data_IF_878982506595
#
_entry.id   IF_878982506595
#
_cell.length_a   1.000
_cell.length_b   1.000
_cell.length_c   1.000
_cell.angle_alpha   90.00
_cell.angle_beta   90.00
_cell.angle_gamma   90.00
#
_symmetry.space_group_name_H-M   'P 1'
#
loop_
_entity.id
_entity.type
_entity.pdbx_description
1 polymer ?
#
# COMPACT_ATOMS: atom_id res chain seq x y z
N UNK A 1 -6.47 -1.17 12.04
CA UNK A 1 -5.24 -0.72 11.10
C UNK A 1 -5.14 0.79 12.44
N UNK A 2 -3.85 0.60 12.96
CA UNK A 2 -4.05 2.27 13.65
C UNK A 2 -3.59 3.58 12.79
N UNK A 3 -3.71 4.34 13.76
CA UNK A 3 -4.20 5.88 13.29
C UNK A 3 -2.44 6.65 12.71
N UNK A 4 -1.65 5.37 13.02
CA UNK A 4 -0.24 6.52 12.86
C UNK A 4 0.31 5.61 11.86
N UNK A 5 -0.23 3.85 11.44
CA UNK A 5 0.41 3.22 10.17
C UNK A 5 -0.18 4.10 8.88
N UNK A 6 -1.33 4.61 9.04
CA UNK A 6 -2.17 5.86 7.81
C UNK A 6 -1.35 6.82 7.69
N UNK A 7 -1.04 7.67 8.62
CA UNK A 7 -0.32 8.74 8.68
C UNK A 7 1.08 8.32 8.07
N UNK A 8 2.16 7.45 8.96
CA UNK A 8 3.27 6.93 7.71
C UNK A 8 2.65 6.37 6.21
N UNK A 9 2.13 6.16 5.89
CA UNK A 9 1.49 5.31 4.35
C UNK A 9 1.31 6.78 3.56
N UNK A 10 0.65 7.64 4.26
CA UNK A 10 0.19 8.99 3.49
C UNK A 10 1.39 9.89 3.15
N UNK A 11 2.25 9.92 4.06
CA UNK A 11 3.52 10.47 4.24
C UNK A 11 4.21 10.26 3.23
N UNK A 12 4.57 8.10 3.10
CA UNK A 12 5.21 7.80 2.38
C UNK A 12 4.60 8.14 0.83
N UNK A 13 3.25 8.01 0.11
CA UNK A 13 2.76 8.21 -0.66
C UNK A 13 3.26 9.87 -1.31
N UNK A 14 3.04 10.86 -0.14
CA UNK A 14 3.61 11.96 -0.45
C UNK A 14 4.61 12.32 -1.20
N UNK A 15 6.32 11.44 -0.58
CA UNK A 15 7.75 11.79 -0.60
C UNK A 15 7.76 11.17 -1.87
N UNK A 16 6.98 9.59 -2.40
CA UNK A 16 7.02 9.16 -3.26
C UNK A 16 6.41 10.05 -4.46
N UNK A 17 5.24 10.90 -4.61
CA UNK A 17 4.84 11.49 -5.57
C UNK A 17 5.75 12.54 -5.80
N UNK A 18 6.57 13.39 -4.84
CA UNK A 18 6.83 14.56 -5.54
C UNK A 18 8.64 14.18 -5.76
N UNK A 19 9.15 12.75 -5.25
CA UNK A 19 10.35 12.13 -6.18
C UNK A 19 9.92 12.17 -7.56
N UNK A 20 9.17 11.46 -8.28
CA UNK A 20 9.05 11.20 -9.41
C UNK A 20 8.36 12.10 -10.36
N UNK A 21 7.39 13.33 -9.66
CA UNK A 21 7.03 14.21 -10.77
C UNK A 21 8.15 15.13 -10.79
N UNK A 22 9.10 15.48 -10.22
CA UNK A 22 10.43 16.41 -10.96
C UNK A 22 10.49 17.55 -10.97
N UNK A 23 9.77 17.79 -9.83
CA UNK A 23 9.55 19.70 -9.76
C UNK A 23 7.92 20.03 -9.92
N UNK A 24 7.56 19.87 -11.24
CA UNK A 24 6.24 20.75 -11.31
C UNK A 24 4.73 19.85 -11.19
N UNK A 25 4.61 19.76 -10.13
CA UNK A 25 3.65 19.21 -9.52
C UNK A 25 2.48 20.01 -8.79
N UNK A 26 1.11 20.33 -9.80
CA UNK A 26 0.02 20.83 -9.11
C UNK A 26 -0.56 20.33 -7.86
N UNK A 27 -0.76 20.70 -6.72
CA UNK A 27 -1.89 20.01 -5.18
C UNK A 27 -2.70 19.39 -5.69
N UNK A 28 -3.57 19.31 -6.75
CA UNK A 28 -4.92 18.69 -6.95
C UNK A 28 -4.22 17.11 -7.92
N UNK A 29 -3.03 17.25 -8.48
CA UNK A 29 -2.08 15.86 -8.93
C UNK A 29 -1.54 15.22 -7.85
N UNK A 30 -0.73 15.86 -6.89
CA UNK A 30 -0.60 15.19 -5.85
C UNK A 30 -1.43 14.46 -4.87
N UNK A 31 -2.73 14.87 -4.70
CA UNK A 31 -4.15 14.77 -4.20
C UNK A 31 -4.45 13.25 -4.59
N UNK A 32 -4.45 13.43 -6.19
CA UNK A 32 -5.05 12.36 -7.20
C UNK A 32 -4.16 11.35 -6.82
N UNK A 33 -2.60 11.35 -6.76
CA UNK A 33 -1.82 10.48 -6.79
C UNK A 33 -1.45 9.59 -4.91
N UNK A 34 -2.09 10.48 -4.20
CA UNK A 34 -2.23 9.86 -2.85
C UNK A 34 -3.60 9.05 -2.62
N UNK A 35 -4.56 9.27 -3.79
CA UNK A 35 -6.20 9.20 -3.07
C UNK A 35 -6.96 9.77 -2.46
N UNK A 36 -6.26 10.82 -2.05
CA UNK A 36 -6.65 11.88 -1.00
C UNK A 36 -7.23 13.16 -1.35
N UNK A 37 -8.56 13.78 -0.40
CA UNK A 37 -9.13 15.17 -0.94
C UNK A 37 -7.64 16.43 -0.48
N UNK A 38 -7.54 17.38 -1.61
CA UNK A 38 -6.86 17.90 -1.82
C UNK A 38 -6.67 19.45 -0.54
N UNK A 39 -7.66 19.14 0.68
CA UNK A 39 -6.68 20.28 1.88
C UNK A 39 -6.28 19.00 2.38
N UNK A 40 -6.08 17.60 2.41
CA UNK A 40 -5.48 16.58 3.22
C UNK A 40 -4.04 16.53 2.54
N UNK A 41 -3.82 16.52 1.58
CA UNK A 41 -2.80 16.26 0.93
C UNK A 41 -1.60 17.63 1.22
N UNK A 42 -2.82 18.91 1.01
CA UNK A 42 -2.07 20.45 1.38
C UNK A 42 -1.44 20.39 3.08
N UNK A 43 -2.72 19.63 3.73
CA UNK A 43 -1.68 19.56 5.42
C UNK A 43 -0.32 18.39 5.42
N UNK A 44 -0.59 17.21 4.36
CA UNK A 44 0.64 16.32 4.66
C UNK A 44 2.00 17.43 4.11
N UNK A 45 1.81 18.06 2.68
CA UNK A 45 2.54 19.15 1.63
C UNK A 45 3.37 19.68 3.21
N UNK A 46 2.61 20.79 4.00
CA UNK A 46 2.80 21.45 4.74
C UNK A 46 3.33 21.12 6.07
N UNK A 47 3.14 19.48 6.38
CA UNK A 47 4.15 19.13 7.56
C UNK A 47 5.10 18.66 7.40
N UNK A 48 5.23 17.75 5.99
CA UNK A 48 6.84 17.46 5.49
C UNK A 48 7.64 18.32 5.29
N UNK A 49 7.17 20.27 4.86
CA UNK A 49 7.90 21.02 4.55
C UNK A 49 8.05 21.52 6.04
N UNK A 50 7.63 21.71 6.91
CA UNK A 50 7.82 21.94 8.08
C UNK A 50 9.41 20.71 8.89
N UNK A 51 9.02 19.76 8.30
CA UNK A 51 9.85 18.89 8.61
C UNK A 51 11.36 18.81 7.96
N UNK A 52 11.18 19.48 7.51
CA UNK A 52 12.43 19.44 6.26
C UNK A 52 13.00 18.22 5.45
N UNK A 53 11.48 17.94 5.10
CA UNK A 53 11.51 16.68 4.29
C UNK A 53 11.35 16.94 2.49
N UNK A 54 10.58 18.19 2.26
CA UNK A 54 10.08 18.79 1.20
C UNK A 54 10.60 20.21 0.64
N UNK A 55 11.11 20.80 -0.02
CA UNK A 55 11.39 22.13 -0.25
C UNK A 55 10.24 22.39 -1.75
N UNK A 56 9.54 23.56 -0.82
CA UNK A 56 8.49 24.28 -1.82
C UNK A 56 9.50 25.58 -2.24
N UNK A 57 9.39 25.43 -4.15
CA UNK A 57 9.42 26.50 -4.70
C UNK A 57 8.31 27.53 -5.35
N UNK A 58 8.18 28.54 -5.25
CA UNK A 58 7.01 29.08 -6.23
C UNK A 58 7.68 29.57 -7.54
N UNK A 59 6.55 28.99 -8.46
CA UNK A 59 7.18 28.82 -9.91
C UNK A 59 6.20 29.75 -10.93
N UNK A 60 6.20 29.93 -12.05
CA UNK A 60 5.71 31.06 -12.99
C UNK A 60 4.26 30.45 -13.40
N UNK A 61 3.21 31.03 -13.54
CA UNK A 61 2.03 30.86 -13.83
C UNK A 61 1.19 30.18 -12.29
N UNK A 62 1.51 30.56 -11.38
CA UNK A 62 0.77 30.51 -10.04
C UNK A 62 1.10 29.21 -9.89
N UNK A 63 2.13 28.35 -10.42
CA UNK A 63 2.14 27.01 -9.56
C UNK A 63 3.35 26.84 -8.96
N UNK A 64 3.31 25.95 -7.85
CA UNK A 64 4.36 25.23 -6.74
C UNK A 64 5.03 24.26 -7.25
N UNK A 65 6.57 24.30 -7.10
CA UNK A 65 7.53 23.29 -7.34
C UNK A 65 7.73 22.64 -5.95
N UNK A 66 7.92 21.01 -5.69
CA UNK A 66 8.00 20.39 -4.59
C UNK A 66 9.32 19.49 -5.19
N UNK A 67 10.09 19.69 -4.31
CA UNK A 67 11.26 18.88 -3.96
C UNK A 67 11.49 18.15 -3.23
N UNK A 68 12.56 16.72 -2.76
CA UNK A 68 13.00 15.99 -1.65
C UNK A 68 14.37 16.70 -1.33
N UNK A 69 14.65 16.96 -0.51
CA UNK A 69 15.64 17.26 0.23
C UNK A 69 16.12 15.77 0.80
N UNK A 70 17.84 15.78 0.95
CA UNK A 70 18.61 14.87 1.59
C UNK A 70 17.71 14.12 2.54
N UNK A 71 17.11 15.01 3.51
CA UNK A 71 16.67 14.49 4.48
C UNK A 71 15.49 13.36 3.97
N UNK A 72 14.88 14.01 3.44
CA UNK A 72 13.50 13.89 2.68
C UNK A 72 13.30 12.31 2.17
N UNK A 73 14.59 11.91 1.10
CA UNK A 73 15.00 11.13 0.35
C UNK A 73 15.04 9.76 1.64
N UNK A 74 16.51 10.57 2.63
CA UNK A 74 16.27 9.44 3.66
C UNK A 74 15.05 8.50 4.84
N UNK A 75 14.09 10.10 4.63
CA UNK A 75 12.74 9.26 5.45
C UNK A 75 11.92 8.92 4.71
N UNK A 76 11.89 9.01 3.25
CA UNK A 76 11.21 8.22 2.22
C UNK A 76 12.12 6.67 2.28
N UNK A 77 13.12 6.18 2.03
CA UNK A 77 13.64 5.43 2.47
C UNK A 77 13.54 4.61 3.85
N UNK A 78 13.47 5.33 4.65
CA UNK A 78 13.01 4.75 6.05
C UNK A 78 11.67 3.89 5.88
N UNK A 79 10.68 5.23 5.09
CA UNK A 79 8.75 4.54 5.24
C UNK A 79 8.80 3.25 4.43
N UNK A 80 9.71 3.77 3.32
CA UNK A 80 9.46 2.11 2.44
C UNK A 80 10.00 0.96 2.97
N UNK A 81 11.44 1.21 3.59
CA UNK A 81 11.77 -0.43 4.48
C UNK A 81 10.48 -0.89 5.42
N UNK A 82 10.35 0.49 6.30
CA UNK A 82 9.10 -0.51 7.44
C UNK A 82 7.85 -0.90 6.47
N UNK A 83 7.39 -0.09 5.69
CA UNK A 83 6.54 -0.38 4.41
C UNK A 83 6.35 -2.11 4.33
N UNK A 84 7.61 -2.42 3.52
CA UNK A 84 8.00 -3.82 2.88
C UNK A 84 8.17 -4.72 4.01
N UNK A 85 8.74 -4.60 4.78
CA UNK A 85 9.03 -5.39 6.38
C UNK A 85 7.29 -5.44 7.15
N UNK A 86 6.40 -4.41 7.02
CA UNK A 86 4.87 -5.16 7.31
C UNK A 86 4.64 -6.06 6.26
N UNK A 87 4.87 -5.44 5.24
CA UNK A 87 3.82 -6.07 3.80
C UNK A 87 4.07 -7.72 3.93
N UNK A 88 5.94 -8.19 4.05
CA UNK A 88 6.22 -9.04 4.19
C UNK A 88 6.03 -10.14 5.59
N UNK A 89 5.94 -9.29 6.74
CA UNK A 89 5.47 -10.12 8.25
C UNK A 89 3.68 -10.59 7.42
N UNK A 90 3.07 -9.68 7.42
CA UNK A 90 1.55 -9.84 7.00
C UNK A 90 1.57 -11.31 5.63
N UNK A 91 2.34 -11.00 4.99
CA UNK A 91 2.12 -12.37 3.90
C UNK A 91 2.55 -13.88 4.69
N UNK A 92 3.85 -13.76 5.14
CA UNK A 92 4.26 -14.92 6.27
C UNK A 92 3.03 -15.80 7.03
N UNK A 93 2.65 -14.47 7.74
CA UNK A 93 1.29 -15.01 8.65
C UNK A 93 0.14 -15.22 7.96
N UNK A 94 -0.49 -14.78 6.49
CA UNK A 94 -1.31 -15.29 6.29
C UNK A 94 -1.20 -16.76 5.20
N UNK A 95 -0.31 -16.95 4.94
CA UNK A 95 0.77 -17.75 4.40
C UNK A 95 0.83 -19.28 5.55
N UNK A 96 1.07 -19.04 6.77
CA UNK A 96 0.43 -19.88 7.17
C UNK A 96 -0.26 -20.80 8.00
N UNK A 97 -1.08 -19.22 8.10
CA UNK A 97 -2.58 -19.22 8.45
C UNK A 97 -3.07 -20.27 6.84
N UNK A 98 -3.10 -20.00 6.17
CA UNK A 98 -3.76 -20.32 5.32
C UNK A 98 -3.17 -22.13 4.79
N UNK A 99 -1.77 -22.53 4.68
CA UNK A 99 -1.43 -23.73 5.00
C UNK A 99 -1.97 -24.42 6.22
N UNK A 100 -2.51 -23.68 7.20
CA UNK A 100 -2.94 -24.57 8.53
C UNK A 100 -4.90 -24.64 7.94
N UNK A 101 -5.27 -24.07 7.27
CA UNK A 101 -6.64 -24.08 6.40
C UNK A 101 -6.72 -25.39 5.21
N UNK A 102 -5.54 -25.08 4.72
CA UNK A 102 -5.29 -26.63 3.69
C UNK A 102 -5.19 -28.06 4.05
N UNK A 103 -3.82 -27.74 5.00
CA UNK A 103 -3.97 -28.92 6.08
C UNK A 103 -5.06 -29.77 6.99
N UNK A 104 -5.90 -28.62 7.33
CA UNK A 104 -6.93 -29.18 7.85
C UNK A 104 -8.00 -29.77 6.65
N UNK A 105 -8.33 -28.85 5.35
CA UNK A 105 -9.57 -29.79 4.63
C UNK A 105 -8.50 -30.86 4.19
N UNK A 106 -7.36 -31.75 4.12
CA UNK A 106 -6.98 -32.46 4.07
C UNK A 106 -7.19 -33.74 4.67
N UNK A 107 -6.74 -33.47 5.99
CA UNK A 107 -7.36 -34.03 7.17
C UNK A 107 -8.77 -34.75 6.96
N UNK A 108 -9.58 -33.88 6.70
CA UNK A 108 -11.26 -34.18 6.53
C UNK A 108 -11.70 -34.38 5.27
N UNK A 109 -10.61 -34.97 4.87
CA UNK A 109 -10.46 -35.03 3.36
C UNK A 109 -11.57 -34.36 1.84
N UNK A 110 -11.75 -33.09 2.48
CA UNK A 110 -12.62 -32.05 1.58
C UNK A 110 -11.17 -31.50 0.40
N UNK A 111 -11.00 -32.03 -1.32
CA UNK A 111 -10.69 -31.72 -1.88
C UNK A 111 -10.76 -30.97 -2.70
N UNK A 112 -11.93 -30.32 -2.42
CA UNK A 112 -12.51 -29.22 -3.74
C UNK A 112 -12.97 -27.58 -2.60
N UNK A 113 -12.29 -26.81 -2.83
CA UNK A 113 -12.56 -25.58 -2.06
C UNK A 113 -13.11 -24.31 -2.91
N UNK A 114 -13.29 -23.49 -2.40
CA UNK A 114 -14.22 -22.00 -3.10
C UNK A 114 -13.90 -20.93 -2.42
N UNK A 115 -12.87 -20.28 -2.44
CA UNK A 115 -12.78 -19.03 -1.99
C UNK A 115 -13.95 -17.69 -2.16
N UNK A 116 -13.85 -17.40 -0.97
CA UNK A 116 -15.43 -15.72 -1.09
C UNK A 116 -14.74 -15.06 -0.51
N UNK A 117 -14.35 -14.01 -1.74
CA UNK A 117 -13.70 -12.55 -1.64
C UNK A 117 -12.62 -13.12 -2.61
N UNK A 118 -12.10 -11.91 -3.11
CA UNK A 118 -10.95 -11.37 -4.06
C UNK A 118 -9.87 -10.56 -3.50
N UNK A 119 -9.78 -10.57 -2.48
CA UNK A 119 -8.48 -10.05 -1.78
C UNK A 119 -7.34 -10.30 -1.96
N UNK A 120 -6.50 -9.45 -1.50
CA UNK A 120 -5.10 -10.22 -1.29
C UNK A 120 -5.33 -11.59 -0.21
N UNK A 121 -5.33 -12.30 0.57
CA UNK A 121 -5.62 -13.41 1.56
C UNK A 121 -6.17 -14.35 0.60
N UNK A 122 -7.18 -13.90 -0.51
CA UNK A 122 -7.54 -15.21 -1.36
C UNK A 122 -6.34 -15.33 -2.06
N UNK A 123 -5.45 -14.42 -3.04
CA UNK A 123 -4.31 -14.39 -3.39
C UNK A 123 -3.13 -15.50 -2.66
N UNK A 124 -2.95 -14.85 -1.75
CA UNK A 124 -1.85 -15.51 -1.05
C UNK A 124 -2.68 -17.35 -0.80
N UNK A 125 -3.76 -17.13 -0.20
CA UNK A 125 -4.47 -18.65 -0.36
C UNK A 125 -3.74 -19.21 -2.07
N UNK A 126 -4.65 -18.86 -2.58
CA UNK A 126 -4.31 -19.36 -3.74
C UNK A 126 -3.29 -20.07 -4.42
N UNK A 127 -1.89 -19.40 -4.34
CA UNK A 127 -0.58 -19.29 -4.14
C UNK A 127 -0.26 -20.88 -3.28
N UNK A 128 -0.75 -21.09 -2.09
CA UNK A 128 -0.58 -21.40 -0.97
C UNK A 128 -1.34 -23.06 -1.64
N UNK A 129 -2.29 -23.01 -2.00
CA UNK A 129 -3.13 -23.95 -2.25
C UNK A 129 -2.15 -25.12 -3.26
N UNK A 130 -1.38 -24.59 -3.87
CA UNK A 130 -0.48 -25.43 -4.69
C UNK A 130 0.67 -26.88 -3.94
N UNK A 131 0.62 -26.37 -2.70
CA UNK A 131 1.28 -27.25 -2.11
C UNK A 131 0.28 -28.07 -1.14
N UNK A 132 -0.77 -28.43 -1.56
CA UNK A 132 -1.65 -29.23 -0.69
C UNK A 132 -2.65 -30.17 -2.00
N UNK A 133 -2.89 -30.91 -1.48
CA UNK A 133 -3.66 -31.71 -2.15
C UNK A 133 -5.63 -31.54 -1.80
N UNK A 134 -5.82 -30.37 -2.56
CA UNK A 134 -6.55 -29.56 -2.32
C UNK A 134 -7.17 -28.51 -3.33
N UNK A 135 -8.02 -28.99 -4.49
CA UNK A 135 -8.10 -28.26 -5.56
C UNK A 135 -8.96 -27.08 -5.00
N UNK A 136 -8.38 -25.84 -5.51
CA UNK A 136 -9.06 -24.51 -5.45
C UNK A 136 -9.96 -24.03 -6.64
N UNK A 137 -11.19 -24.32 -6.32
CA UNK A 137 -12.20 -24.46 -7.77
C UNK A 137 -12.37 -22.70 -8.38
N UNK A 138 -11.97 -21.71 -7.62
CA UNK A 138 -11.72 -20.56 -7.99
C UNK A 138 -12.33 -19.63 -6.83
N UNK A 139 -12.69 -18.47 -6.87
CA UNK A 139 -13.15 -17.32 -6.20
C UNK A 139 -14.40 -16.60 -6.76
N UNK A 140 -15.04 -16.19 -5.43
CA UNK A 140 -16.51 -16.14 -5.51
C UNK A 140 -16.18 -14.29 -4.88
N UNK A 141 -16.49 -13.25 -5.59
CA UNK A 141 -16.58 -11.61 -4.86
C UNK A 141 -18.11 -11.41 -5.08
N UNK A 142 -18.49 -11.63 -4.42
CA UNK A 142 -20.02 -10.90 -4.18
C UNK A 142 -20.00 -8.89 -4.22
N UNK A 143 -18.54 -8.48 -4.06
CA UNK A 143 -19.07 -7.25 -4.21
C UNK A 143 -18.40 -6.47 -5.54
N UNK A 144 -17.59 -7.26 -6.67
CA UNK A 144 -17.12 -7.37 -7.54
C UNK A 144 -18.53 -6.59 -8.72
N UNK A 145 -18.16 -5.48 -9.13
CA UNK A 145 -19.09 -4.87 -10.18
C UNK A 145 -18.75 -5.28 -11.27
N UNK A 146 -19.52 -5.86 -12.40
CA UNK A 146 -19.25 -6.20 -13.58
C UNK A 146 -18.75 -5.41 -14.37
#
# INVERSE_FOLDING_TARGET
>A
MNDESRDERLTLALLEAVAEEGGVAGQRRLARRMGVALGLANAYVRRCARKGWIKVRQAPANRYLYYLTPEGFAEKSRLTVRYLRHSLAFYREASAAWAAVWRRCEREGWRRALLVGAGELAEIASVRAADHAVTLVGALDPGARR
#
